data_IF_825123377818
#
_entry.id   IF_825123377818
#
_cell.length_a   1.000
_cell.length_b   1.000
_cell.length_c   1.000
_cell.angle_alpha   90.00
_cell.angle_beta   90.00
_cell.angle_gamma   90.00
#
_symmetry.space_group_name_H-M   'P 1'
#
loop_
_entity.id
_entity.type
_entity.pdbx_description
1 polymer ?
#
# COMPACT_ATOMS: atom_id res chain seq x y z
N UNK A 1 -13.16 17.06 -3.86
CA UNK A 1 -11.91 17.54 -5.14
C UNK A 1 -11.30 19.02 -4.07
N UNK A 2 -9.51 18.36 -3.89
CA UNK A 2 -8.47 18.74 -3.33
C UNK A 2 -7.55 19.59 -4.01
N UNK A 3 -6.89 20.49 -3.67
CA UNK A 3 -5.75 21.12 -4.33
C UNK A 3 -4.65 21.01 -3.25
N UNK A 4 -3.15 20.77 -3.04
CA UNK A 4 -2.23 21.11 -2.60
C UNK A 4 -1.34 21.88 -3.01
N UNK A 5 -1.02 22.92 -1.83
CA UNK A 5 -0.82 23.78 -1.93
C UNK A 5 0.35 24.30 -3.01
N UNK A 6 0.57 25.10 -4.06
CA UNK A 6 1.62 25.58 -5.31
C UNK A 6 0.99 23.91 -6.59
N UNK A 7 -0.30 23.65 -6.16
CA UNK A 7 -0.51 22.93 -7.63
C UNK A 7 -1.85 23.54 -7.85
N UNK A 8 -1.95 23.45 -9.11
CA UNK A 8 -3.10 23.78 -10.24
C UNK A 8 -3.89 22.81 -10.12
N UNK A 9 -3.67 21.36 -10.00
CA UNK A 9 -4.45 20.46 -9.95
C UNK A 9 -5.44 20.23 -8.99
N UNK A 10 -6.79 20.04 -9.30
CA UNK A 10 -7.24 19.51 -8.00
C UNK A 10 -7.32 17.64 -8.24
N UNK A 11 -7.82 17.16 -6.73
CA UNK A 11 -7.12 15.81 -6.71
C UNK A 11 -9.21 15.37 -6.25
N UNK A 12 -9.26 14.12 -6.22
CA UNK A 12 -10.47 13.53 -6.29
C UNK A 12 -10.10 12.52 -4.91
N UNK A 13 -10.82 12.97 -3.79
CA UNK A 13 -10.75 12.55 -2.38
C UNK A 13 -11.61 11.41 -2.88
N UNK A 14 -11.36 9.97 -2.29
CA UNK A 14 -11.83 8.96 -2.30
C UNK A 14 -13.09 8.56 -0.94
N UNK A 15 -14.36 8.08 -0.90
CA UNK A 15 -14.61 7.74 0.20
C UNK A 15 -14.85 6.24 0.53
N UNK A 16 -15.80 5.78 1.36
CA UNK A 16 -15.87 4.46 1.58
C UNK A 16 -16.29 3.41 0.58
N UNK A 17 -16.98 3.98 -0.85
CA UNK A 17 -17.40 3.34 -2.07
C UNK A 17 -16.41 2.59 -2.20
N UNK A 18 -15.05 3.38 -2.66
CA UNK A 18 -13.63 2.94 -3.57
C UNK A 18 -13.29 1.87 -2.71
N UNK A 19 -13.71 1.72 -1.26
CA UNK A 19 -12.99 0.69 -0.04
C UNK A 19 -13.55 -0.47 0.10
N UNK A 20 -15.57 -0.60 -0.09
CA UNK A 20 -16.09 -1.35 0.01
C UNK A 20 -15.75 -3.13 -0.20
N UNK A 21 -15.24 -2.96 -1.14
CA UNK A 21 -14.57 -4.17 -1.86
C UNK A 21 -13.52 -5.04 -0.51
N UNK A 22 -12.34 -4.26 -0.28
CA UNK A 22 -11.56 -4.28 0.61
C UNK A 22 -12.57 -4.74 2.19
N UNK A 23 -12.71 -3.87 2.51
CA UNK A 23 -13.85 -3.91 3.80
C UNK A 23 -14.61 -5.25 4.15
N UNK A 24 -15.27 -5.76 2.98
CA UNK A 24 -15.88 -6.78 2.90
C UNK A 24 -15.26 -7.99 2.71
N UNK A 25 -14.07 -8.19 2.00
CA UNK A 25 -13.22 -9.11 1.35
C UNK A 25 -12.25 -9.54 2.65
N UNK A 26 -11.66 -8.49 3.40
CA UNK A 26 -10.63 -8.77 4.72
C UNK A 26 -11.66 -9.19 6.12
N UNK A 27 -11.08 -10.12 6.46
CA UNK A 27 -10.90 -10.67 7.97
C UNK A 27 -10.10 -10.61 8.95
N UNK A 28 -9.98 -10.57 10.34
CA UNK A 28 -9.07 -10.54 11.37
C UNK A 28 -8.47 -11.95 11.38
N UNK A 29 -6.82 -11.60 11.63
CA UNK A 29 -6.29 -13.14 11.76
C UNK A 29 -4.43 -12.56 10.91
N UNK A 30 -3.80 -13.62 11.26
CA UNK A 30 -2.44 -13.60 10.46
C UNK A 30 -2.51 -14.34 9.03
N UNK A 31 -3.48 -14.78 8.56
CA UNK A 31 -3.08 -14.69 6.96
C UNK A 31 -3.79 -13.80 6.28
N UNK A 32 -2.61 -13.75 5.07
CA UNK A 32 -2.58 -12.35 3.55
C UNK A 32 -4.21 -11.81 3.86
N UNK A 33 -5.37 -12.60 4.22
CA UNK A 33 -6.93 -12.19 4.15
C UNK A 33 -7.07 -10.64 5.09
N UNK A 34 -6.33 -10.63 6.48
CA UNK A 34 -6.18 -9.65 6.91
C UNK A 34 -5.87 -8.30 6.54
N UNK A 35 -4.99 -8.38 5.25
CA UNK A 35 -4.90 -7.04 4.92
C UNK A 35 -5.39 -6.96 3.29
N UNK A 36 -5.78 -8.43 2.64
CA UNK A 36 -6.08 -8.60 1.11
C UNK A 36 -7.15 -9.11 1.13
N UNK A 37 -8.02 -8.91 0.40
CA UNK A 37 -9.64 -9.70 -0.32
C UNK A 37 -8.64 -10.70 -0.88
N UNK A 38 -9.33 -12.49 -0.56
CA UNK A 38 -9.45 -14.08 -1.57
C UNK A 38 -9.96 -13.69 -2.71
N UNK A 39 -9.34 -12.32 -3.86
CA UNK A 39 -10.30 -12.42 -5.21
C UNK A 39 -8.62 -12.83 -6.29
N UNK A 40 -7.77 -12.17 -5.55
CA UNK A 40 -6.29 -12.39 -6.84
C UNK A 40 -6.05 -13.64 -6.86
N UNK A 41 -4.90 -14.02 -7.99
CA UNK A 41 -4.61 -15.37 -8.51
C UNK A 41 -3.74 -15.00 -7.59
N UNK A 42 -2.44 -14.47 -7.07
CA UNK A 42 -1.68 -14.81 -6.03
C UNK A 42 -1.12 -13.67 -4.95
N UNK A 43 -0.41 -14.15 -4.40
CA UNK A 43 -0.30 -13.18 -3.21
C UNK A 43 1.22 -13.65 -2.80
N UNK A 44 1.81 -12.70 -1.89
CA UNK A 44 3.12 -12.42 -1.62
C UNK A 44 3.14 -11.25 -0.10
N UNK A 45 3.91 -11.78 0.60
CA UNK A 45 4.54 -10.51 1.51
C UNK A 45 5.56 -9.75 1.38
N UNK A 46 6.34 -8.44 1.58
CA UNK A 46 7.59 -8.10 1.03
C UNK A 46 8.05 -7.72 2.28
N UNK A 47 8.80 -7.62 2.60
CA UNK A 47 9.65 -7.22 4.39
C UNK A 47 10.01 -5.98 4.14
N UNK A 48 9.58 -5.29 5.12
CA UNK A 48 9.62 -3.31 4.65
C UNK A 48 11.58 -3.33 5.38
N UNK A 49 12.28 -2.48 4.72
CA UNK A 49 13.85 -2.39 4.79
C UNK A 49 14.14 -1.63 6.31
N UNK A 50 15.25 -1.90 6.69
CA UNK A 50 15.36 -0.99 8.15
C UNK A 50 16.62 0.11 7.78
N UNK A 51 16.94 0.84 6.46
CA UNK A 51 18.05 1.46 6.28
C UNK A 51 17.31 2.29 5.37
N UNK A 52 18.07 3.80 4.79
CA UNK A 52 17.20 4.46 4.24
C UNK A 52 17.63 4.13 3.06
N UNK A 53 18.87 3.61 2.44
CA UNK A 53 19.11 3.54 1.28
C UNK A 53 18.31 2.54 0.58
N UNK A 54 18.17 1.19 1.27
CA UNK A 54 17.05 0.48 1.36
C UNK A 54 15.94 0.63 0.62
N UNK A 55 15.34 1.44 1.28
CA UNK A 55 13.88 1.66 1.15
C UNK A 55 13.62 2.69 -0.04
N UNK A 56 14.77 3.67 -0.52
CA UNK A 56 15.02 4.11 -1.94
C UNK A 56 14.90 2.66 -3.21
N UNK A 57 15.67 1.99 -2.23
CA UNK A 57 15.74 0.69 -3.64
C UNK A 57 14.54 0.22 -3.68
N UNK A 58 13.78 -0.43 -2.57
CA UNK A 58 12.61 -0.77 -2.02
C UNK A 58 11.52 -0.36 -2.98
N UNK A 59 10.99 0.67 -2.33
CA UNK A 59 10.04 1.63 -3.08
C UNK A 59 10.03 1.57 -4.78
N UNK A 60 11.35 2.19 -5.03
CA UNK A 60 11.42 1.91 -6.39
C UNK A 60 11.38 1.10 -7.54
N UNK A 61 11.93 -0.15 -6.94
CA UNK A 61 10.96 -1.68 -7.13
C UNK A 61 9.92 -2.21 -7.62
N UNK A 62 9.24 -1.47 -6.28
CA UNK A 62 7.73 -1.66 -6.34
C UNK A 62 7.05 -1.05 -7.41
N UNK A 63 7.37 0.09 -7.67
CA UNK A 63 6.40 1.41 -8.59
C UNK A 63 6.83 1.08 -9.55
N UNK A 64 7.90 0.27 -9.80
CA UNK A 64 8.55 -0.21 -11.38
C UNK A 64 7.68 -1.22 -11.61
N UNK A 65 7.68 -1.80 -11.06
CA UNK A 65 6.79 -3.24 -11.46
C UNK A 65 5.12 -3.00 -11.00
N UNK A 66 4.39 -2.42 -10.29
CA UNK A 66 3.24 -1.70 -10.34
C UNK A 66 2.78 -0.72 -11.81
N UNK A 67 4.01 0.11 -11.77
CA UNK A 67 3.68 0.70 -12.98
C UNK A 67 3.67 -0.44 -14.13
N UNK A 68 4.78 -0.77 -14.50
CA UNK A 68 4.13 -1.52 -15.22
C UNK A 68 2.94 -2.39 -16.02
N UNK A 69 2.20 -2.19 -14.63
CA UNK A 69 0.92 -3.86 -14.56
C UNK A 69 -0.41 -2.43 -14.59
N UNK A 70 -0.29 -1.69 -14.66
CA UNK A 70 -1.40 -0.63 -14.63
C UNK A 70 -0.62 1.09 -15.24
N UNK A 71 0.24 0.81 -16.13
CA UNK A 71 0.75 2.37 -16.87
C UNK A 71 -0.07 3.15 -17.28
N UNK A 72 -1.69 2.68 -17.71
CA UNK A 72 -3.02 3.60 -18.39
C UNK A 72 -4.28 3.92 -17.49
N UNK A 73 -3.70 3.47 -16.35
CA UNK A 73 -4.71 4.20 -14.95
C UNK A 73 -4.40 4.49 -14.05
N UNK A 74 -5.84 5.41 -13.38
CA UNK A 74 -5.23 5.93 -12.19
C UNK A 74 -5.12 4.81 -11.05
N UNK A 75 -4.23 5.60 -9.83
CA UNK A 75 -4.67 4.97 -8.70
C UNK A 75 -5.00 5.26 -7.75
N UNK A 76 -5.81 4.60 -6.65
CA UNK A 76 -5.68 5.38 -5.21
C UNK A 76 -4.75 4.63 -4.53
N UNK A 77 -4.44 6.01 -4.11
CA UNK A 77 -3.44 5.78 -3.09
C UNK A 77 -3.83 6.23 -1.35
N UNK A 78 -3.44 5.12 0.00
CA UNK A 78 -4.00 5.31 1.15
C UNK A 78 -3.03 5.50 1.95
N UNK A 79 -3.18 6.71 2.66
CA UNK A 79 -1.80 7.04 3.80
C UNK A 79 -2.92 6.78 5.03
N UNK A 80 -2.42 6.03 6.04
CA UNK A 80 -2.78 5.95 7.35
C UNK A 80 -2.63 7.30 7.98
N UNK A 81 -4.04 7.36 9.13
CA UNK A 81 -3.64 8.76 9.49
C UNK A 81 -3.52 8.72 10.97
N UNK A 82 -2.27 8.26 11.28
CA UNK A 82 -1.23 7.71 12.63
C UNK A 82 -1.47 9.40 13.28
N UNK A 83 -2.20 10.32 13.02
CA UNK A 83 -1.90 11.77 13.63
C UNK A 83 -0.54 12.72 13.39
N UNK A 84 0.53 11.56 12.42
CA UNK A 84 1.52 12.43 12.44
C UNK A 84 2.01 13.53 11.86
N UNK A 85 0.91 14.09 10.91
CA UNK A 85 0.50 15.32 10.25
C UNK A 85 1.69 14.96 9.14
N UNK A 86 2.35 13.78 8.73
CA UNK A 86 2.66 13.50 7.33
C UNK A 86 2.24 13.34 6.42
N UNK A 87 0.53 13.49 6.63
CA UNK A 87 0.24 13.08 5.01
C UNK A 87 -0.50 14.32 4.22
N UNK A 88 -0.52 13.83 2.98
CA UNK A 88 -1.01 15.01 1.88
C UNK A 88 -2.63 14.96 2.47
N UNK A 89 -3.36 16.57 2.30
CA UNK A 89 -4.29 16.89 2.85
C UNK A 89 -4.92 16.43 3.80
N UNK A 90 -4.08 16.37 5.14
CA UNK A 90 -4.65 15.91 6.41
C UNK A 90 -6.34 17.05 6.82
N UNK A 91 -6.81 17.75 6.44
CA UNK A 91 -8.01 18.13 7.01
C UNK A 91 -9.16 17.68 5.61
N UNK A 92 -8.77 16.48 5.06
CA UNK A 92 -9.94 15.86 3.70
C UNK A 92 -10.58 14.42 4.63
N UNK A 93 -12.12 14.25 4.47
CA UNK A 93 -12.31 13.03 4.46
C UNK A 93 -11.92 12.14 4.38
N UNK A 94 -12.06 10.76 5.37
CA UNK A 94 -11.38 9.66 5.64
C UNK A 94 -11.88 8.44 5.15
N UNK A 95 -11.78 7.66 4.90
CA UNK A 95 -12.17 5.75 4.82
C UNK A 95 -11.83 5.54 6.24
N UNK A 96 -12.49 4.53 6.27
CA UNK A 96 -12.64 3.51 7.92
C UNK A 96 -12.24 2.09 7.23
N UNK A 97 -11.22 1.69 7.27
CA UNK A 97 -10.64 0.20 6.84
C UNK A 97 -10.18 -0.84 8.27
N UNK A 98 -10.16 -2.07 7.54
CA UNK A 98 -9.80 -3.29 8.73
C UNK A 98 -10.50 -3.12 10.08
N UNK A 99 -9.73 -3.03 10.90
CA UNK A 99 -9.79 -2.95 12.57
C UNK A 99 -10.57 -1.01 12.82
N UNK A 100 -10.66 -0.46 11.69
CA UNK A 100 -11.47 0.89 12.60
C UNK A 100 -10.47 2.35 12.22
N UNK A 101 -9.31 1.41 11.70
CA UNK A 101 -8.41 2.54 11.20
C UNK A 101 -8.79 3.94 10.05
N UNK A 102 -8.66 4.68 9.99
CA UNK A 102 -8.75 5.94 9.56
C UNK A 102 -7.99 6.15 8.14
N UNK A 103 -7.97 6.12 6.70
CA UNK A 103 -7.24 6.15 5.73
C UNK A 103 -7.66 7.58 5.11
N UNK A 104 -6.68 8.80 4.58
CA UNK A 104 -6.89 9.65 3.72
C UNK A 104 -6.89 8.79 1.76
N UNK A 105 -7.84 8.69 1.47
CA UNK A 105 -7.74 8.31 -0.07
C UNK A 105 -7.60 9.02 -1.22
N UNK A 106 -6.82 9.18 -2.09
CA UNK A 106 -7.03 10.22 -3.05
C UNK A 106 -6.44 9.37 -4.32
N UNK A 107 -6.87 9.96 -5.46
CA UNK A 107 -6.64 9.66 -6.93
C UNK A 107 -5.74 10.15 -7.42
N UNK A 108 -5.12 9.41 -7.68
CA UNK A 108 -3.47 9.86 -8.26
C UNK A 108 -2.82 9.21 -9.56
N UNK A 109 -1.29 8.74 -9.21
CA UNK A 109 -0.53 8.06 -10.00
C UNK A 109 0.91 7.73 -8.82
N UNK A 110 1.76 6.75 -9.50
CA UNK A 110 2.71 6.31 -9.25
C UNK A 110 3.84 7.00 -9.12
N UNK A 111 3.82 8.72 -9.75
CA UNK A 111 4.16 9.73 -9.38
C UNK A 111 4.42 10.24 -7.95
N UNK A 112 2.95 10.25 -7.73
CA UNK A 112 2.41 10.97 -6.33
C UNK A 112 3.08 10.04 -5.55
N UNK A 113 2.53 8.37 -5.56
CA UNK A 113 2.96 7.71 -4.69
C UNK A 113 4.31 7.58 -4.22
N UNK A 114 5.32 7.89 -4.91
CA UNK A 114 7.00 8.44 -4.91
C UNK A 114 7.10 10.03 -3.90
N UNK A 115 6.02 10.88 -4.11
CA UNK A 115 6.74 11.76 -3.65
C UNK A 115 5.56 12.96 -2.77
N UNK A 116 4.57 12.06 -2.73
CA UNK A 116 3.81 12.52 -1.58
C UNK A 116 4.13 12.69 0.03
N UNK A 117 4.00 11.43 0.59
CA UNK A 117 4.81 11.15 1.74
C UNK A 117 6.73 11.73 1.85
N UNK A 118 6.26 13.05 2.62
CA UNK A 118 7.45 13.36 2.81
C UNK A 118 8.54 12.73 4.15
N UNK A 119 9.69 12.34 2.87
CA UNK A 119 10.95 11.97 4.49
C UNK A 119 11.03 13.10 5.65
N UNK A 120 10.15 12.61 7.14
CA UNK A 120 11.05 13.33 7.54
C UNK A 120 12.11 12.71 8.49
N UNK A 121 13.07 13.68 9.28
CA UNK A 121 14.54 13.24 10.02
C UNK A 121 13.83 12.01 11.28
N UNK A 122 13.22 11.38 11.15
CA UNK A 122 13.19 10.25 12.46
C UNK A 122 13.27 8.96 12.77
N UNK A 123 13.16 8.23 13.50
CA UNK A 123 13.50 6.74 13.63
C UNK A 123 11.89 5.82 13.12
N UNK A 124 10.97 6.66 12.65
CA UNK A 124 9.78 5.79 12.22
C UNK A 124 9.76 6.37 11.07
N UNK A 125 10.33 6.57 10.32
CA UNK A 125 10.62 6.67 9.22
C UNK A 125 9.68 5.35 8.10
N UNK A 126 8.90 5.25 7.20
CA UNK A 126 8.60 3.99 6.74
C UNK A 126 8.28 4.27 5.70
N UNK A 127 9.36 4.73 4.83
CA UNK A 127 9.56 4.75 3.01
C UNK A 127 8.74 5.96 2.51
N UNK A 128 8.96 6.06 1.17
CA UNK A 128 7.81 7.10 0.36
C UNK A 128 6.14 6.69 0.16
N UNK A 129 6.02 5.60 0.06
CA UNK A 129 4.75 4.58 -0.46
C UNK A 129 3.89 4.72 0.86
N UNK A 130 2.58 5.21 0.02
CA UNK A 130 0.87 5.41 0.37
C UNK A 130 1.09 3.97 1.14
N UNK A 131 0.13 3.35 2.31
CA UNK A 131 0.17 2.61 3.06
C UNK A 131 -0.82 1.26 2.37
N UNK A 132 -1.67 2.07 1.72
CA UNK A 132 -2.16 1.38 0.65
C UNK A 132 -2.46 2.07 -0.55
N UNK A 133 -2.11 1.19 -1.70
CA UNK A 133 -2.37 0.98 -3.54
C UNK A 133 -3.03 0.07 -3.66
N UNK A 134 -4.26 1.16 -4.78
CA UNK A 134 -4.32 0.02 -5.85
C UNK A 134 -5.26 0.74 -7.44
N UNK A 135 -5.01 0.09 -8.15
CA UNK A 135 -5.72 0.92 -9.60
C UNK A 135 -7.39 0.42 -9.65
N UNK A 136 -7.58 1.72 -10.91
CA UNK A 136 -8.82 1.58 -10.72
C UNK A 136 -10.00 0.29 -11.13
N UNK A 137 -8.96 -0.31 -11.68
CA UNK A 137 -9.32 -1.40 -12.33
C UNK A 137 -9.37 -2.88 -11.23
N UNK A 138 -9.25 -2.57 -9.98
CA UNK A 138 -8.71 -3.36 -9.05
C UNK A 138 -7.60 -4.86 -9.29
N UNK A 139 -7.05 -4.62 -10.33
CA UNK A 139 -6.26 -5.25 -10.76
C UNK A 139 -5.16 -6.10 -9.89
N UNK A 140 -4.64 -5.31 -9.24
CA UNK A 140 -3.96 -5.28 -7.85
C UNK A 140 -3.87 -4.67 -6.81
N UNK A 141 -3.28 -5.49 -5.41
CA UNK A 141 -3.96 -4.14 -4.18
C UNK A 141 -2.18 -4.68 -3.13
N UNK A 142 -1.89 -3.53 -2.72
CA UNK A 142 -0.96 -3.12 -1.61
C UNK A 142 -1.33 -3.12 -0.89
N UNK A 143 -0.95 -3.48 0.55
CA UNK A 143 -1.77 -2.89 1.84
C UNK A 143 -0.34 -3.24 2.78
N UNK A 144 -0.15 -2.11 3.28
CA UNK A 144 0.83 -2.31 4.79
C UNK A 144 -0.21 -2.08 6.47
N UNK A 145 0.00 -2.82 6.68
CA UNK A 145 -1.05 -2.71 8.08
C UNK A 145 -0.33 -2.12 8.80
N UNK A 146 -0.94 -1.06 9.85
CA UNK A 146 -0.09 -0.83 11.30
C UNK A 146 0.19 -1.31 11.86
N UNK A 147 1.55 -1.17 12.48
CA UNK A 147 2.84 -1.80 12.87
C UNK A 147 3.27 -2.93 12.53
N UNK A 148 2.83 -3.32 10.94
CA UNK A 148 3.51 -4.65 10.70
C UNK A 148 4.69 -4.44 9.91
N UNK A 149 5.57 -4.92 10.07
CA UNK A 149 7.16 -5.13 9.18
C UNK A 149 7.06 -5.24 7.82
N UNK A 150 5.85 -5.34 7.60
CA UNK A 150 5.85 -5.89 5.72
C UNK A 150 4.44 -5.40 5.23
N UNK A 151 5.06 -5.08 4.18
CA UNK A 151 3.55 -4.93 3.46
C UNK A 151 3.15 -6.59 2.42
N UNK A 152 1.73 -6.66 2.28
CA UNK A 152 0.87 -7.64 1.63
C UNK A 152 0.67 -6.96 0.66
N UNK A 153 0.73 -8.28 -0.13
CA UNK A 153 0.12 -7.68 -1.91
C UNK A 153 -0.59 -8.51 -2.53
N UNK A 154 -1.95 -8.72 -3.35
CA UNK A 154 -2.47 -9.41 -4.04
C UNK A 154 -2.80 -8.68 -5.78
N UNK A 155 -2.29 -9.68 -6.43
CA UNK A 155 -2.67 -9.74 -7.99
C UNK A 155 -2.35 -10.66 -8.75
N UNK A 156 -2.41 -10.09 -10.17
CA UNK A 156 -2.00 -11.25 -10.95
C UNK A 156 -0.93 -11.88 -10.71
N UNK A 157 -0.64 -13.55 -10.86
CA UNK A 157 0.46 -14.21 -10.74
C UNK A 157 1.88 -13.75 -10.95
N UNK A 158 1.83 -13.17 -12.53
CA UNK A 158 2.68 -12.90 -13.00
C UNK A 158 3.43 -11.69 -11.90
N UNK A 159 2.96 -10.76 -12.05
CA UNK A 159 3.03 -9.10 -11.29
C UNK A 159 3.12 -10.12 -10.00
N UNK A 160 2.93 -11.07 -9.00
CA UNK A 160 3.07 -11.54 -7.92
C UNK A 160 4.36 -12.16 -7.49
N UNK A 161 4.41 -12.81 -8.56
CA UNK A 161 5.73 -13.69 -8.90
C UNK A 161 7.27 -12.66 -9.38
N UNK A 162 7.24 -11.73 -10.09
CA UNK A 162 8.17 -10.78 -10.22
C UNK A 162 8.32 -9.75 -8.94
N UNK A 163 7.77 -9.62 -8.27
CA UNK A 163 7.95 -8.88 -7.14
C UNK A 163 8.59 -10.09 -5.97
N UNK A 164 8.69 -11.35 -6.03
CA UNK A 164 8.75 -12.23 -4.90
C UNK A 164 10.51 -12.97 -5.62
N UNK A 165 10.50 -12.32 -6.90
CA UNK A 165 11.82 -12.70 -7.68
C UNK A 165 12.74 -11.87 -7.81
N UNK A 166 11.92 -10.17 -7.45
CA UNK A 166 13.06 -9.22 -7.45
C UNK A 166 14.21 -9.16 -6.43
N UNK A 167 15.03 -8.55 -7.03
CA UNK A 167 16.63 -8.52 -6.40
C UNK A 167 16.90 -7.73 -5.06
N UNK A 168 16.30 -6.61 -5.13
CA UNK A 168 16.18 -5.74 -4.07
C UNK A 168 14.69 -5.51 -3.31
N UNK A 169 13.76 -7.11 -3.42
CA UNK A 169 12.52 -6.86 -2.43
C UNK A 169 13.10 -8.38 -1.50
N UNK A 170 13.12 -8.21 0.15
CA UNK A 170 12.76 -9.34 0.24
C UNK A 170 11.21 -9.79 0.30
N UNK A 171 10.79 -10.92 -0.35
CA UNK A 171 9.34 -11.14 -0.65
C UNK A 171 9.83 -12.58 -0.86
N UNK A 172 7.96 -13.24 -0.35
CA UNK A 172 7.70 -14.20 -0.52
C UNK A 172 6.15 -15.00 -1.00
N UNK A 173 6.03 -15.46 -1.39
CA UNK A 173 5.17 -16.26 -2.02
C UNK A 173 3.75 -16.72 -0.41
N UNK A 174 2.47 -16.50 -0.38
CA UNK A 174 1.83 -16.73 0.28
C UNK A 174 0.58 -17.33 -0.10
N UNK A 175 -0.02 -18.35 0.52
CA UNK A 175 -1.18 -19.20 -0.04
C UNK A 175 -2.56 -18.72 0.37
N UNK A 176 -3.59 -18.84 0.35
CA UNK A 176 -4.91 -18.69 0.88
C UNK A 176 -4.40 -19.65 2.25
N UNK A 177 -4.84 -18.97 3.77
CA UNK A 177 -4.77 -19.67 4.89
C UNK A 177 -3.82 -20.29 5.07
N UNK A 178 -2.69 -19.39 4.89
CA UNK A 178 -0.85 -19.71 5.13
C UNK A 178 -0.97 -18.28 6.04
N UNK A 179 0.13 -18.82 7.37
CA UNK A 179 0.30 -17.34 8.14
C UNK A 179 1.43 -16.71 7.33
N UNK A 180 0.79 -15.37 7.00
CA UNK A 180 1.36 -13.83 6.27
C UNK A 180 2.70 -13.80 6.88
N UNK A 181 2.94 -13.62 8.14
CA UNK A 181 4.03 -13.20 8.65
C UNK A 181 5.06 -14.21 8.16
N UNK A 182 6.11 -12.43 7.85
CA UNK A 182 7.52 -13.05 7.18
C UNK A 182 8.39 -14.04 7.88
N UNK A 183 9.46 -14.92 7.84
CA UNK A 183 9.94 -15.34 9.03
C UNK A 183 10.66 -14.32 9.63
N UNK A 184 11.08 -14.75 10.39
CA UNK A 184 11.90 -13.93 11.59
C UNK A 184 11.54 -12.69 12.18
N UNK A 185 10.03 -12.58 11.78
CA UNK A 185 9.08 -11.03 12.47
C UNK A 185 7.56 -11.85 13.42
N UNK A 186 7.23 -10.56 13.95
CA UNK A 186 6.40 -11.20 14.74
C UNK A 186 5.16 -10.59 14.15
N UNK A 187 3.49 -10.97 14.14
CA UNK A 187 2.64 -10.20 14.22
C UNK A 187 2.54 -9.65 15.47
N UNK A 188 2.23 -8.45 15.23
CA UNK A 188 1.76 -7.36 16.49
C UNK A 188 0.55 -7.83 17.39
#
# INVERSE_FOLDING_TARGET
>A
MVRRSGDDRAWRIGTDAEVTWIASGTSEGRTITSAIPPMFEAYATVVLPHDAEAWDRHDRAILALLGEQSADQSWWLGYLDTGANDIVFPDAPKVTLYTGWHYLLVEAGAEQAATWRQSGPGPFWNGALPDLMFPADHSWLLSTLWDDAWTCIGGPAELVSKLAGHPELEARLVALGEDATPPDHQAP
#
